data_IF_567240328180
#
_entry.id   IF_567240328180
#
_cell.length_a   1.000
_cell.length_b   1.000
_cell.length_c   1.000
_cell.angle_alpha   90.00
_cell.angle_beta   90.00
_cell.angle_gamma   90.00
#
_symmetry.space_group_name_H-M   'P 1'
#
loop_
_entity.id
_entity.type
_entity.pdbx_description
1 polymer ?
#
# COMPACT_ATOMS: atom_id res chain seq x y z
N UNK A 1 -37.26 14.54 -72.90
CA UNK A 1 -36.97 13.48 -72.34
C UNK A 1 -35.07 13.32 -72.05
N UNK A 2 -34.50 12.89 -71.14
CA UNK A 2 -33.19 13.26 -70.79
C UNK A 2 -33.17 14.68 -70.01
N UNK A 3 -32.67 14.32 -68.58
CA UNK A 3 -31.70 13.68 -67.80
C UNK A 3 -32.28 13.35 -66.38
N UNK A 4 -32.35 12.49 -65.52
CA UNK A 4 -31.38 11.96 -64.32
C UNK A 4 -30.25 12.92 -63.49
N UNK A 5 -31.44 12.80 -62.58
CA UNK A 5 -30.81 13.20 -60.98
C UNK A 5 -29.15 13.60 -60.81
N UNK A 6 -29.30 14.84 -60.66
CA UNK A 6 -27.66 15.92 -59.39
C UNK A 6 -28.84 16.34 -58.52
N UNK A 7 -28.19 15.21 -57.74
CA UNK A 7 -27.33 15.53 -56.10
C UNK A 7 -27.99 17.01 -55.59
N UNK A 8 -27.77 17.15 -53.97
CA UNK A 8 -28.43 17.48 -53.01
C UNK A 8 -28.10 19.14 -52.48
N UNK A 9 -28.25 19.55 -51.68
CA UNK A 9 -28.27 20.95 -51.30
C UNK A 9 -29.25 21.84 -51.54
N UNK A 10 -30.53 22.13 -51.07
CA UNK A 10 -30.52 23.02 -49.64
C UNK A 10 -31.66 22.63 -49.26
N UNK A 11 -32.11 22.54 -47.23
CA UNK A 11 -32.18 23.90 -47.16
C UNK A 11 -32.81 23.87 -45.47
N UNK A 12 -32.26 24.35 -44.63
CA UNK A 12 -33.07 24.61 -43.15
C UNK A 12 -32.69 23.43 -42.02
N UNK A 13 -32.04 23.51 -41.23
CA UNK A 13 -32.21 24.43 -40.12
C UNK A 13 -31.19 24.50 -38.93
N UNK A 14 -30.54 25.91 -39.06
CA UNK A 14 -29.73 25.94 -38.12
C UNK A 14 -30.52 26.11 -36.62
N UNK A 15 -31.15 25.61 -35.46
CA UNK A 15 -31.29 26.03 -34.27
C UNK A 15 -31.01 24.47 -33.23
N UNK A 16 -29.97 24.44 -33.00
CA UNK A 16 -30.00 23.53 -31.49
C UNK A 16 -28.41 23.86 -31.03
N UNK A 17 -28.10 24.68 -31.21
CA UNK A 17 -26.75 25.67 -30.72
C UNK A 17 -27.30 26.45 -29.27
N UNK A 18 -27.54 25.51 -27.53
CA UNK A 18 -27.88 25.71 -26.93
C UNK A 18 -28.30 24.64 -25.93
N UNK A 19 -27.62 24.02 -25.07
CA UNK A 19 -28.31 23.29 -24.27
C UNK A 19 -26.98 22.32 -23.39
N UNK A 20 -25.82 21.92 -22.11
CA UNK A 20 -25.10 21.26 -21.90
C UNK A 20 -24.29 21.43 -21.81
N UNK A 21 -23.87 22.97 -21.60
CA UNK A 21 -22.24 23.23 -21.13
C UNK A 21 -22.48 23.00 -19.86
N UNK A 22 -22.42 22.37 -19.36
CA UNK A 22 -22.58 21.99 -17.85
C UNK A 22 -21.77 20.83 -17.43
N UNK A 23 -20.89 19.76 -18.18
CA UNK A 23 -20.37 18.55 -17.18
C UNK A 23 -18.20 18.62 -17.61
N UNK A 24 -18.13 19.79 -17.47
CA UNK A 24 -16.49 20.16 -17.79
C UNK A 24 -16.01 20.64 -16.13
N UNK A 25 -15.55 20.03 -15.83
CA UNK A 25 -15.65 20.62 -13.89
C UNK A 25 -15.43 19.44 -12.91
N UNK A 26 -14.21 19.50 -12.90
CA UNK A 26 -13.20 18.27 -11.64
C UNK A 26 -13.36 16.60 -12.29
N UNK A 27 -12.68 16.64 -13.43
CA UNK A 27 -11.39 15.63 -13.30
C UNK A 27 -10.21 15.95 -12.58
N UNK A 28 -10.32 16.84 -11.02
CA UNK A 28 -8.85 17.06 -10.46
C UNK A 28 -8.13 15.50 -10.32
N UNK A 29 -6.82 15.36 -10.91
CA UNK A 29 -6.25 14.52 -10.39
C UNK A 29 -6.46 14.55 -8.82
N UNK A 30 -7.15 13.02 -8.44
CA UNK A 30 -6.89 12.48 -6.89
C UNK A 30 -5.33 11.88 -7.55
N UNK A 31 -4.02 12.59 -7.79
CA UNK A 31 -2.95 11.53 -7.06
C UNK A 31 -3.20 11.06 -5.68
N UNK A 32 -3.21 10.72 -5.61
CA UNK A 32 -3.35 9.51 -3.82
C UNK A 32 -1.86 9.73 -3.72
N UNK A 33 -1.72 11.31 -3.65
CA UNK A 33 -0.56 11.26 -2.19
C UNK A 33 -1.05 10.15 -0.89
N UNK A 34 -0.12 9.27 -1.28
CA UNK A 34 -0.22 8.58 -0.48
C UNK A 34 -0.50 8.72 0.89
N UNK A 35 -1.39 8.53 1.33
CA UNK A 35 -2.06 8.43 2.82
C UNK A 35 -1.24 8.16 3.78
N UNK A 36 -0.71 8.26 4.44
CA UNK A 36 0.25 8.28 5.37
C UNK A 36 -0.57 7.44 6.21
N UNK A 37 -0.51 6.04 6.31
CA UNK A 37 -1.47 5.03 7.32
C UNK A 37 -1.60 5.67 8.76
N UNK A 38 -2.36 5.99 9.40
CA UNK A 38 -3.28 6.16 10.82
C UNK A 38 -2.28 5.43 11.57
N UNK A 39 -1.26 6.36 12.70
CA UNK A 39 -0.62 5.77 13.60
C UNK A 39 -1.49 4.69 14.71
N UNK A 40 -0.86 3.55 14.70
CA UNK A 40 -1.36 2.51 15.09
C UNK A 40 -1.03 2.28 16.43
N UNK A 41 -1.83 1.91 17.49
CA UNK A 41 -2.30 2.06 19.13
C UNK A 41 -0.93 1.18 19.58
N UNK A 42 -0.18 -0.01 19.00
CA UNK A 42 1.10 -0.58 19.04
C UNK A 42 1.76 -0.88 18.06
N UNK A 43 2.90 -1.00 18.35
CA UNK A 43 4.30 -1.49 17.50
C UNK A 43 3.68 -2.67 16.70
N UNK A 44 3.23 -3.68 17.34
CA UNK A 44 2.54 -5.38 16.60
C UNK A 44 1.42 -5.00 15.98
N UNK A 45 0.82 -3.77 15.91
CA UNK A 45 -0.11 -3.50 15.57
C UNK A 45 0.46 -2.20 13.90
N UNK A 46 1.33 -1.80 14.14
CA UNK A 46 1.60 -1.13 13.32
C UNK A 46 2.38 -2.13 12.34
N UNK A 47 2.85 -3.09 13.00
CA UNK A 47 4.00 -4.10 11.53
C UNK A 47 2.27 -5.15 11.29
N UNK A 48 1.64 -5.47 11.61
CA UNK A 48 0.20 -5.74 10.94
C UNK A 48 -0.42 -4.95 10.00
N UNK A 49 -0.98 -4.05 10.59
CA UNK A 49 -0.95 -3.02 9.27
C UNK A 49 0.07 -2.99 7.69
N UNK A 50 1.07 -2.71 8.00
CA UNK A 50 2.14 -2.88 6.73
C UNK A 50 2.09 -4.25 6.51
N UNK A 51 1.99 -5.32 7.00
CA UNK A 51 2.56 -6.30 6.11
C UNK A 51 0.45 -7.11 5.34
N UNK A 52 -0.47 -6.22 6.03
CA UNK A 52 -1.62 -6.64 5.34
C UNK A 52 -1.89 -5.63 4.08
N UNK A 53 -1.17 -4.58 4.28
CA UNK A 53 -0.89 -3.56 3.14
C UNK A 53 -0.26 -4.47 1.56
N UNK A 54 0.67 -5.38 2.25
CA UNK A 54 0.94 -6.28 0.99
C UNK A 54 0.26 -7.00 0.43
N UNK A 55 -1.09 -7.29 0.89
CA UNK A 55 -1.89 -8.33 0.76
C UNK A 55 -1.36 -9.51 1.15
N UNK A 56 -1.04 -9.62 2.47
CA UNK A 56 -0.19 -10.63 3.25
C UNK A 56 -1.40 -10.80 4.35
N UNK A 57 -1.56 -12.09 4.86
CA UNK A 57 -2.39 -12.29 6.30
C UNK A 57 -1.45 -12.08 7.02
N UNK A 58 -1.36 -11.71 8.03
CA UNK A 58 -0.64 -11.62 9.12
C UNK A 58 -0.85 -12.50 11.02
N UNK A 59 0.03 -13.18 11.31
CA UNK A 59 -0.52 -14.34 12.11
C UNK A 59 -0.03 -14.07 13.48
N UNK A 60 0.81 -12.74 13.48
CA UNK A 60 1.42 -12.22 14.95
C UNK A 60 2.96 -12.66 15.24
N UNK A 61 2.91 -12.91 16.54
CA UNK A 61 4.47 -13.33 16.74
C UNK A 61 4.70 -14.63 16.61
N UNK A 62 5.64 -14.78 15.98
CA UNK A 62 6.14 -16.13 15.23
C UNK A 62 6.09 -17.56 16.22
N UNK A 63 6.78 -17.03 17.78
CA UNK A 63 7.04 -17.84 18.14
C UNK A 63 5.25 -17.93 18.65
N UNK A 64 4.24 -17.52 18.73
CA UNK A 64 2.85 -18.21 19.00
C UNK A 64 2.21 -18.81 17.92
N UNK A 65 2.61 -18.67 16.82
CA UNK A 65 2.14 -19.93 15.19
C UNK A 65 2.25 -21.03 15.40
N UNK A 66 1.23 -21.63 15.07
CA UNK A 66 0.66 -23.15 15.04
C UNK A 66 -0.37 -23.60 13.80
N UNK A 67 0.85 -24.76 13.15
CA UNK A 67 0.27 -25.45 12.49
C UNK A 67 -0.93 -26.56 12.39
N UNK A 68 -1.80 -26.51 11.75
CA UNK A 68 -1.53 -26.23 10.30
C UNK A 68 -2.13 -24.67 9.97
N UNK A 69 -3.08 -23.54 11.21
CA UNK A 69 -3.72 -22.86 11.01
C UNK A 69 -2.54 -21.38 10.65
N UNK A 70 -1.95 -21.50 10.91
CA UNK A 70 -0.89 -20.17 10.44
C UNK A 70 0.20 -20.41 9.26
N UNK A 71 0.11 -21.63 8.46
CA UNK A 71 0.77 -22.32 7.64
C UNK A 71 0.54 -21.03 6.17
N UNK A 72 1.44 -20.51 6.01
CA UNK A 72 1.83 -19.54 4.80
C UNK A 72 1.47 -17.95 5.21
N UNK A 73 0.62 -17.89 6.47
CA UNK A 73 0.67 -16.40 6.80
C UNK A 73 1.74 -15.72 6.97
N UNK A 74 2.15 -14.35 7.04
CA UNK A 74 3.20 -14.09 7.72
C UNK A 74 3.39 -13.69 8.85
N UNK A 75 4.47 -13.73 9.77
CA UNK A 75 4.51 -13.27 11.21
C UNK A 75 5.81 -12.59 11.37
N UNK A 76 5.98 -12.01 13.00
CA UNK A 76 6.81 -11.02 13.07
C UNK A 76 7.68 -11.59 14.27
N UNK A 77 9.38 -11.18 14.57
CA UNK A 77 10.07 -11.50 15.43
C UNK A 77 10.56 -10.30 16.00
N UNK A 78 10.28 -9.77 17.29
CA UNK A 78 11.19 -8.51 17.51
C UNK A 78 12.68 -8.62 17.79
N UNK A 79 13.36 -8.04 17.12
CA UNK A 79 14.74 -8.55 17.38
C UNK A 79 15.25 -7.24 17.95
N UNK A 80 15.10 -5.84 18.54
CA UNK A 80 15.66 -5.14 19.24
C UNK A 80 14.87 -3.72 19.01
N UNK A 81 15.42 -2.97 20.12
CA UNK A 81 14.74 -1.36 20.31
C UNK A 81 16.33 -0.76 20.03
N UNK A 82 15.90 0.71 19.59
CA UNK A 82 16.64 1.60 19.99
C UNK A 82 16.03 3.18 20.56
N UNK A 83 15.80 3.81 21.23
CA UNK A 83 14.92 4.96 21.69
C UNK A 83 13.37 4.73 21.65
N UNK A 84 13.22 5.58 20.61
CA UNK A 84 11.26 4.95 20.49
C UNK A 84 11.24 4.24 19.23
N UNK A 85 12.40 3.70 18.85
CA UNK A 85 12.23 2.88 17.37
C UNK A 85 12.17 0.88 18.31
N UNK A 86 11.61 0.30 17.25
CA UNK A 86 11.59 -0.98 17.44
C UNK A 86 11.66 -1.54 16.38
N UNK A 87 12.70 -2.83 16.22
CA UNK A 87 13.09 -3.57 14.63
C UNK A 87 12.82 -4.98 14.61
N UNK A 88 11.68 -5.32 13.46
CA UNK A 88 11.35 -6.97 13.75
C UNK A 88 11.74 -6.93 12.35
N UNK A 89 11.96 -8.63 12.53
CA UNK A 89 11.81 -9.80 11.44
C UNK A 89 10.50 -9.99 10.92
N UNK A 90 10.31 -9.54 9.91
CA UNK A 90 9.16 -10.49 9.22
C UNK A 90 9.26 -11.57 8.17
N UNK A 91 8.60 -12.36 8.00
CA UNK A 91 9.16 -13.84 7.06
C UNK A 91 7.56 -14.79 6.84
N UNK A 92 7.09 -15.43 6.17
CA UNK A 92 6.26 -16.72 6.19
C UNK A 92 6.40 -17.70 7.24
N UNK A 93 5.21 -17.88 7.87
CA UNK A 93 5.41 -18.91 8.92
C UNK A 93 5.78 -20.35 8.91
N UNK A 94 6.50 -20.64 9.56
CA UNK A 94 7.97 -21.96 9.53
C UNK A 94 8.78 -21.41 8.32
N UNK A 95 8.79 -20.55 7.80
CA UNK A 95 9.80 -20.46 6.75
C UNK A 95 11.21 -18.91 7.47
N UNK A 96 12.22 -19.08 6.66
CA UNK A 96 13.24 -17.91 6.95
C UNK A 96 12.53 -16.53 7.03
N UNK A 97 13.41 -16.10 7.88
CA UNK A 97 12.54 -14.35 7.91
C UNK A 97 13.40 -13.70 6.70
N UNK A 98 12.44 -12.92 6.17
CA UNK A 98 13.05 -12.09 4.53
C UNK A 98 13.73 -10.45 4.84
N UNK A 99 12.73 -10.32 5.82
CA UNK A 99 12.48 -8.43 5.86
C UNK A 99 12.40 -7.62 7.31
N UNK A 100 13.38 -6.44 7.13
CA UNK A 100 13.29 -5.48 8.08
C UNK A 100 11.76 -4.66 8.35
N UNK A 101 10.96 -4.29 9.56
CA UNK A 101 10.12 -3.80 9.57
C UNK A 101 10.34 -2.94 10.92
N UNK A 102 11.00 -1.71 10.90
CA UNK A 102 11.33 -0.52 11.89
C UNK A 102 9.79 0.31 11.95
N UNK A 103 9.85 0.43 13.42
CA UNK A 103 8.49 0.97 13.94
C UNK A 103 9.41 1.88 14.75
N UNK A 104 8.44 3.25 15.11
CA UNK A 104 8.75 4.43 16.02
C UNK A 104 7.07 4.97 16.87
N UNK A 105 7.59 4.67 17.77
CA UNK A 105 6.28 5.72 18.47
C UNK A 105 6.64 6.70 18.31
N UNK A 106 5.24 7.73 18.27
CA UNK A 106 5.14 9.07 18.10
C UNK A 106 3.99 9.68 19.12
N UNK A 107 3.51 10.90 19.07
CA UNK A 107 2.63 11.11 20.25
C UNK A 107 1.71 11.12 19.58
N UNK A 108 1.00 10.46 18.01
CA UNK A 108 0.56 9.38 17.63
C UNK A 108 0.00 8.42 17.85
N UNK A 109 1.07 7.67 18.34
CA UNK A 109 1.13 6.27 18.10
C UNK A 109 2.26 5.76 17.35
N UNK A 110 2.29 4.26 17.11
CA UNK A 110 3.15 3.41 16.76
C UNK A 110 3.24 3.42 15.19
N UNK A 111 4.01 4.23 14.74
CA UNK A 111 4.17 4.13 12.55
C UNK A 111 5.51 3.13 12.51
N UNK A 112 5.20 2.47 10.72
CA UNK A 112 6.35 2.45 10.32
C UNK A 112 7.10 3.01 9.58
N UNK A 113 8.55 3.31 9.79
CA UNK A 113 9.63 4.30 9.37
C UNK A 113 10.18 4.37 8.47
N UNK A 114 10.25 2.24 8.05
CA UNK A 114 11.15 1.74 7.08
C UNK A 114 11.11 0.59 7.22
N UNK A 115 11.30 -0.24 5.87
CA UNK A 115 11.74 -1.26 5.58
C UNK A 115 12.93 -1.76 4.65
N UNK A 116 13.51 -3.01 5.19
CA UNK A 116 14.77 -3.48 4.46
C UNK A 116 14.65 -4.69 3.98
N UNK A 117 14.99 -5.19 3.12
CA UNK A 117 15.42 -6.64 3.33
C UNK A 117 16.39 -7.01 3.67
N UNK A 118 16.08 -8.72 4.72
CA UNK A 118 17.54 -9.38 5.52
C UNK A 118 18.79 -9.81 4.26
N UNK A 119 19.92 -9.15 4.62
CA UNK A 119 20.82 -10.17 4.54
C UNK A 119 21.61 -11.20 4.63
N UNK A 120 21.22 -12.53 4.12
CA UNK A 120 21.64 -13.23 5.08
C UNK A 120 23.28 -13.82 4.16
N UNK A 121 23.84 -12.93 3.59
CA UNK A 121 25.71 -13.06 3.08
C UNK A 121 26.19 -12.24 4.24
N UNK A 122 25.23 -11.62 5.09
CA UNK A 122 26.35 -10.46 6.44
C UNK A 122 26.65 -11.87 7.42
N UNK A 123 27.80 -11.63 7.96
CA UNK A 123 28.46 -12.29 8.72
C UNK A 123 28.28 -12.44 10.01
N UNK A 124 27.29 -11.22 10.22
CA UNK A 124 26.44 -11.11 12.04
C UNK A 124 25.34 -10.38 11.43
N UNK A 125 24.52 -10.53 12.51
CA UNK A 125 23.27 -9.59 12.08
C UNK A 125 23.34 -8.57 12.70
N UNK A 126 23.71 -7.57 12.28
CA UNK A 126 23.53 -5.80 12.97
C UNK A 126 22.02 -5.38 12.25
N UNK A 127 21.27 -5.12 13.17
CA UNK A 127 19.97 -4.22 13.01
C UNK A 127 20.52 -2.93 11.85
N UNK A 128 20.33 -3.04 10.72
CA UNK A 128 20.21 -1.98 9.89
C UNK A 128 19.33 -0.77 10.36
N UNK A 129 19.72 -0.03 11.49
CA UNK A 129 18.33 1.05 11.79
C UNK A 129 18.48 1.95 10.55
N UNK A 130 16.92 2.56 10.42
CA UNK A 130 17.10 3.79 9.72
C UNK A 130 18.05 5.07 10.60
N UNK A 131 18.40 6.43 9.54
CA UNK A 131 19.33 7.16 9.85
C UNK A 131 17.98 8.15 10.03
#
# INVERSE_FOLDING_TARGET
MVQRFWRPWQIVTALTALLLAACAGQAADLHAEGAVPPAAVSAEEAVRSAVEATGAVYAGDCAATRSPDDIGKVCAKLIGSRGAMRAYLIGRTFSEFSTWVFVEETPAGWQVVGTAPLDFHAPTLNIPWPR
#
